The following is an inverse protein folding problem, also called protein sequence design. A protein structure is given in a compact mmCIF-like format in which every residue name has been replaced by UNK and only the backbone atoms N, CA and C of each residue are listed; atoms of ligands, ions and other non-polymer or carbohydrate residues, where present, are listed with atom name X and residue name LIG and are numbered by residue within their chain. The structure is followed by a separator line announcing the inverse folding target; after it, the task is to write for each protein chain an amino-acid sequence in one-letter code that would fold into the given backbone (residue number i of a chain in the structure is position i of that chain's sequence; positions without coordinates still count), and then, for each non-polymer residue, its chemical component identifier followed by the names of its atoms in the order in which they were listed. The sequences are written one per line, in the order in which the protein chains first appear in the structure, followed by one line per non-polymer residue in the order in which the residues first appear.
data_IF_124011596508
#
_entry.id   IF_124011596508
#
_cell.length_a   1.000
_cell.length_b   1.000
_cell.length_c   1.000
_cell.angle_alpha   90.00
_cell.angle_beta   90.00
_cell.angle_gamma   90.00
#
_symmetry.space_group_name_H-M   'P 1'
#
loop_
_entity.id
_entity.type
_entity.pdbx_description
1 polymer ?
#
# COMPACT_ATOMS: atom_id res chain seq x y z
N UNK A 1 9.73 -4.68 -2.17
CA UNK A 1 9.14 -3.72 -1.47
C UNK A 1 7.35 -4.32 -2.11
N UNK A 2 6.53 -4.35 -1.11
CA UNK A 2 5.32 -4.66 -1.82
C UNK A 2 4.67 -3.63 -1.91
N UNK A 3 3.64 -3.53 -3.17
CA UNK A 3 2.81 -2.98 -3.82
C UNK A 3 0.92 -3.18 -3.41
N UNK A 4 0.24 -2.25 -3.06
CA UNK A 4 -0.99 -2.42 -2.59
C UNK A 4 -1.92 -1.23 -3.52
N UNK A 5 -3.48 -2.06 -4.00
CA UNK A 5 -4.47 -1.05 -4.92
C UNK A 5 -5.75 -1.03 -3.48
N UNK A 6 -6.04 0.25 -3.18
CA UNK A 6 -7.20 0.20 -2.05
C UNK A 6 -8.11 1.12 -2.97
N UNK A 7 -9.56 0.73 -2.46
CA UNK A 7 -10.73 1.71 -2.52
C UNK A 7 -10.71 2.04 -0.86
N UNK A 8 -11.21 3.40 -1.04
CA UNK A 8 -11.96 4.12 0.08
C UNK A 8 -12.94 4.25 0.13
N UNK A 9 -13.77 4.52 1.72
CA UNK A 9 -15.15 5.27 1.88
C UNK A 9 -14.47 5.79 3.40
N UNK A 10 -15.41 6.97 3.86
CA UNK A 10 -15.07 8.05 4.95
C UNK A 10 -15.92 7.61 5.90
N UNK A 11 -14.76 8.04 7.06
CA UNK A 11 -14.85 8.72 8.02
C UNK A 11 -13.99 8.58 9.14
N UNK A 12 -13.09 9.31 9.63
CA UNK A 12 -11.71 9.20 10.79
C UNK A 12 -10.65 8.48 9.73
N UNK A 13 -9.46 8.30 10.82
CA UNK A 13 -7.87 8.61 10.38
C UNK A 13 -7.70 8.27 9.15
N UNK A 14 -6.95 9.06 8.49
CA UNK A 14 -5.83 8.96 6.89
C UNK A 14 -5.99 7.71 6.62
N UNK A 15 -6.61 7.49 5.45
CA UNK A 15 -6.08 5.71 4.50
C UNK A 15 -4.69 5.54 4.86
N UNK A 16 -3.63 6.51 5.11
CA UNK A 16 -2.32 6.47 5.36
C UNK A 16 -2.44 5.80 6.54
N UNK A 17 -2.72 6.32 8.06
CA UNK A 17 -2.44 6.32 9.30
C UNK A 17 -3.59 4.98 9.35
N UNK A 18 -4.49 4.17 9.01
CA UNK A 18 -4.89 2.85 9.15
C UNK A 18 -4.24 1.97 8.27
N UNK A 19 -4.28 2.24 7.00
CA UNK A 19 -2.86 1.20 6.49
C UNK A 19 -1.46 1.31 7.38
N UNK A 20 -1.21 1.99 7.82
CA UNK A 20 0.53 1.91 8.81
C UNK A 20 0.11 1.42 10.03
N UNK A 21 -1.15 1.48 10.72
CA UNK A 21 -1.75 1.07 11.67
C UNK A 21 -1.93 -0.63 11.30
N UNK A 22 -1.83 -1.09 10.27
CA UNK A 22 -2.59 -2.24 9.26
C UNK A 22 -1.04 -2.99 9.21
N UNK A 23 -0.10 -2.43 8.77
CA UNK A 23 0.80 -2.94 8.18
C UNK A 23 2.06 -3.27 9.31
N UNK A 24 1.74 -2.08 10.16
CA UNK A 24 3.01 -2.77 11.61
C UNK A 24 2.31 -3.49 12.48
N UNK A 25 0.62 -4.07 11.97
CA UNK A 25 0.31 -4.99 13.17
C UNK A 25 0.72 -6.60 12.20
N UNK A 26 0.15 -6.67 11.01
CA UNK A 26 0.81 -7.43 10.04
C UNK A 26 1.93 -8.11 10.09
N UNK A 27 3.44 -6.94 10.00
CA UNK A 27 4.36 -7.41 10.10
C UNK A 27 5.51 -6.87 11.32
N UNK A 28 5.10 -7.14 12.16
CA UNK A 28 5.41 -6.46 13.68
C UNK A 28 6.75 -5.28 13.46
N UNK A 29 6.57 -4.70 11.87
CA UNK A 29 7.81 -3.89 12.24
C UNK A 29 7.06 -2.11 12.74
N UNK A 30 7.68 -1.01 13.10
CA UNK A 30 7.31 0.12 14.06
C UNK A 30 7.04 0.86 12.39
N UNK A 31 6.19 1.99 12.57
CA UNK A 31 5.94 2.75 11.17
C UNK A 31 6.86 2.87 10.43
N UNK A 32 8.01 4.03 11.71
CA UNK A 32 9.29 4.26 11.00
C UNK A 32 10.27 3.37 10.00
N UNK A 33 9.89 1.90 10.35
CA UNK A 33 10.81 1.13 9.54
C UNK A 33 10.12 0.49 8.00
N UNK A 34 8.65 0.96 7.88
CA UNK A 34 8.12 0.28 7.01
C UNK A 34 8.14 1.43 5.54
N UNK A 35 8.51 3.25 5.88
CA UNK A 35 9.15 3.71 5.03
C UNK A 35 7.68 3.76 4.00
N UNK A 36 6.65 3.76 4.46
CA UNK A 36 5.25 4.24 3.63
C UNK A 36 5.19 5.22 3.14
N UNK A 37 4.98 4.99 1.25
CA UNK A 37 5.17 6.06 0.18
C UNK A 37 3.82 5.93 -0.48
N UNK A 38 2.68 6.77 -0.34
CA UNK A 38 1.52 6.51 -0.68
C UNK A 38 1.81 7.47 -2.26
N UNK A 39 0.74 7.13 -3.63
CA UNK A 39 1.08 7.74 -4.55
C UNK A 39 0.77 9.13 -4.88
N UNK A 40 -0.73 9.48 -3.92
CA UNK A 40 -1.46 10.57 -4.23
C UNK A 40 -1.75 11.06 -2.39
N UNK A 41 -2.24 12.39 -2.27
CA UNK A 41 -3.20 12.87 -1.63
C UNK A 41 -4.23 12.42 -1.81
N UNK A 42 -5.36 12.26 -1.04
CA UNK A 42 -6.99 12.00 -1.44
C UNK A 42 -7.24 13.13 -0.27
N UNK A 43 -8.37 13.80 -0.94
CA UNK A 43 -8.54 14.70 0.04
C UNK A 43 -10.16 14.30 0.88
N UNK A 44 -10.65 14.77 2.08
CA UNK A 44 -11.80 14.26 2.81
C UNK A 44 -12.94 13.93 1.42
N UNK A 45 -13.72 12.77 1.45
CA UNK A 45 -14.85 12.54 0.26
C UNK A 45 -14.37 12.30 -0.74
N UNK A 46 -13.30 11.63 -1.02
CA UNK A 46 -12.83 11.22 -3.06
C UNK A 46 -13.14 9.55 -2.20
N UNK A 47 -13.66 8.84 -3.31
CA UNK A 47 -13.52 7.03 -3.51
C UNK A 47 -12.49 7.34 -4.31
N UNK A 48 -10.71 6.71 -4.12
CA UNK A 48 -9.89 6.51 -4.91
C UNK A 48 -10.15 4.84 -4.94
N UNK A 49 -10.29 4.86 -6.56
CA UNK A 49 -10.75 3.15 -6.45
C UNK A 49 -9.01 2.38 -6.98
N UNK A 50 -8.48 2.85 -7.35
CA UNK A 50 -6.73 2.54 -7.86
C UNK A 50 -5.33 3.60 -6.53
N UNK A 51 -5.91 3.53 -5.84
CA UNK A 51 -4.70 4.32 -4.85
C UNK A 51 -3.62 3.20 -4.91
N UNK A 52 -2.24 3.39 -5.15
CA UNK A 52 -0.71 2.99 -4.94
C UNK A 52 -0.15 2.76 -3.93
N UNK A 53 0.09 2.21 -3.19
CA UNK A 53 1.67 2.15 -1.78
C UNK A 53 2.21 1.20 -1.60
N UNK A 54 3.06 1.57 -1.39
CA UNK A 54 5.04 1.06 -1.50
C UNK A 54 5.39 0.66 -0.05
N UNK A 55 5.49 0.02 0.59
CA UNK A 55 6.72 -0.02 1.86
C UNK A 55 8.06 -1.03 1.88
N UNK A 56 8.43 -1.05 2.59
CA UNK A 56 9.68 -1.66 2.92
C UNK A 56 9.51 -2.40 4.08
N UNK A 57 10.33 -3.99 4.02
CA UNK A 57 10.80 -4.62 5.16
C UNK A 57 12.09 -5.42 4.69
N UNK A 58 12.50 -5.02 5.83
CA UNK A 58 13.53 -6.13 5.77
C UNK A 58 13.97 -7.41 5.93
N UNK A 59 12.88 -8.18 5.85
CA UNK A 59 13.00 -9.28 5.18
C UNK A 59 11.69 -9.81 3.88
N UNK A 60 11.76 -10.84 3.17
CA UNK A 60 11.30 -11.30 2.06
C UNK A 60 9.93 -12.21 2.54
N UNK A 61 8.66 -12.30 1.98
CA UNK A 61 8.19 -12.95 2.01
C UNK A 61 7.90 -14.10 0.81
N UNK A 62 8.34 -15.47 1.65
CA UNK A 62 7.58 -16.50 0.48
C UNK A 62 6.40 -16.71 -0.06
N UNK A 63 5.33 -16.24 0.92
CA UNK A 63 3.89 -16.04 0.01
C UNK A 63 2.98 -14.63 0.34
N UNK A 64 2.96 -14.59 -0.47
CA UNK A 64 2.13 -13.04 0.03
C UNK A 64 0.52 -13.21 -0.08
N UNK A 65 -0.11 -13.91 -0.16
CA UNK A 65 -1.21 -14.76 0.24
C UNK A 65 -1.33 -14.15 1.60
N UNK A 66 -0.99 -14.48 2.53
CA UNK A 66 -0.54 -14.33 3.74
C UNK A 66 -0.87 -13.13 4.82
N UNK A 67 0.20 -12.03 3.83
CA UNK A 67 -0.36 -10.67 4.37
C UNK A 67 -1.17 -10.01 3.63
N UNK A 68 -2.06 -9.92 2.10
CA UNK A 68 -3.04 -9.64 1.94
C UNK A 68 -4.24 -9.98 2.72
N UNK A 69 -4.53 -11.08 3.24
CA UNK A 69 -5.40 -11.65 4.00
C UNK A 69 -5.22 -10.66 5.11
N UNK A 70 -4.18 -10.89 5.80
CA UNK A 70 -4.05 -10.38 7.44
C UNK A 70 -4.41 -8.94 7.26
N UNK A 71 -3.86 -8.57 5.83
CA UNK A 71 -4.27 -6.90 5.94
C UNK A 71 -5.62 -6.56 5.40
N UNK A 72 -6.62 -7.09 4.97
CA UNK A 72 -7.90 -7.34 4.71
C UNK A 72 -8.45 -7.54 6.35
N UNK A 73 -8.02 -8.52 6.58
CA UNK A 73 -8.46 -8.49 7.79
C UNK A 73 -8.42 -7.22 8.96
N UNK A 74 -6.65 -6.94 9.41
CA UNK A 74 -6.99 -5.62 9.73
C UNK A 74 -7.32 -4.37 9.48
N UNK A 75 -7.97 -4.11 8.17
CA UNK A 75 -8.42 -2.96 7.93
C UNK A 75 -9.91 -3.01 7.58
N UNK A 76 -11.16 -1.69 8.45
CA UNK A 76 -11.93 -1.64 8.00
C UNK A 76 -12.45 -1.66 6.78
N UNK A 77 -14.09 -2.22 6.63
CA UNK A 77 -14.63 -2.40 5.69
C UNK A 77 -14.57 -1.56 4.17
N UNK A 78 -14.47 -0.30 4.54
CA UNK A 78 -14.54 0.55 3.69
C UNK A 78 -12.89 0.68 2.59
N UNK A 79 -11.58 -0.24 3.47
CA UNK A 79 -10.70 -0.02 3.19
C UNK A 79 -10.07 -1.89 2.40
N UNK A 80 -10.04 -1.79 1.12
CA UNK A 80 -9.45 -3.35 1.07
C UNK A 80 -8.48 -2.93 -0.17
N UNK A 81 -7.43 -3.85 0.13
CA UNK A 81 -6.17 -4.40 -0.99
C UNK A 81 -6.58 -5.12 -1.27
N UNK A 82 -6.36 -5.20 -2.97
CA UNK A 82 -6.83 -5.95 -4.23
C UNK A 82 -5.93 -6.34 -4.75
N UNK A 83 -4.58 -5.75 -4.67
CA UNK A 83 -3.62 -7.02 -5.29
C UNK A 83 -2.28 -6.19 -4.59
N UNK A 84 -1.46 -7.59 -4.66
CA UNK A 84 -0.27 -7.47 -3.68
C UNK A 84 0.93 -8.05 -4.71
N UNK A 85 2.25 -7.26 -4.95
CA UNK A 85 3.25 -7.25 -5.66
C UNK A 85 4.10 -7.40 -5.06
N UNK A 86 5.94 -8.23 -4.63
CA UNK A 86 7.12 -8.04 -4.61
C UNK A 86 7.73 -6.92 -5.77
N UNK A 87 7.92 -6.47 -5.56
CA UNK A 87 8.88 -5.67 -6.48
C UNK A 87 9.94 -5.41 -6.30
N UNK A 88 11.12 -5.76 -7.06
CA UNK A 88 12.68 -6.51 -6.86
C UNK A 88 13.00 -4.66 -7.21
N UNK A 89 13.83 -3.83 -6.59
CA UNK A 89 14.29 -2.91 -7.11
C UNK A 89 15.30 -3.05 -8.12
N UNK A 90 15.14 -3.19 -9.63
CA UNK A 90 15.74 -3.02 -10.20
C UNK A 90 16.23 -1.82 -11.08
N UNK A 91 15.69 -1.02 -10.68
CA UNK A 91 16.20 0.75 -10.89
C UNK A 91 15.25 1.90 -10.72
N UNK A 92 16.17 2.86 -10.23
CA UNK A 92 15.05 3.59 -10.05
C UNK A 92 14.05 4.41 -10.50
N UNK A 93 14.30 4.08 -12.11
CA UNK A 93 12.64 4.23 -12.67
C UNK A 93 11.17 3.27 -12.15
N UNK A 94 11.67 2.23 -11.10
CA UNK A 94 10.65 1.72 -10.88
C UNK A 94 9.71 2.70 -9.61
N UNK A 95 10.38 3.70 -9.44
CA UNK A 95 8.99 4.70 -8.42
C UNK A 95 8.90 5.97 -9.04
N UNK A 96 8.78 5.64 -10.58
CA UNK A 96 8.72 7.09 -11.21
C UNK A 96 7.22 6.73 -11.84
N UNK A 97 5.99 7.66 -11.21
CA UNK A 97 5.06 7.34 -11.72
C UNK A 97 4.46 7.01 -12.97
N UNK A 98 3.47 5.69 -12.82
CA UNK A 98 3.34 5.23 -14.38
C UNK A 98 2.12 5.21 -14.60
N UNK A 99 1.91 5.53 -15.98
CA UNK A 99 0.24 5.32 -16.93
C UNK A 99 -0.36 3.50 -16.74
N UNK A 100 -1.60 3.67 -17.11
CA UNK A 100 -2.20 2.58 -17.12
C UNK A 100 -1.28 1.55 -18.05
N UNK A 101 -0.30 1.81 -18.88
CA UNK A 101 0.30 1.06 -19.92
C UNK A 101 1.97 0.56 -18.87
N UNK A 102 2.08 0.78 -18.20
CA UNK A 102 3.30 0.71 -17.50
C UNK A 102 4.71 2.07 -17.63
N UNK A 103 4.54 2.82 -18.26
CA UNK A 103 5.06 3.48 -18.98
C UNK A 103 5.30 4.72 -17.96
N UNK A 104 6.63 5.60 -17.67
CA UNK A 104 6.92 6.36 -16.86
C UNK A 104 6.27 7.39 -17.50
N UNK A 105 5.44 8.74 -16.52
CA UNK A 105 4.84 9.67 -17.08
C UNK A 105 6.43 10.90 -16.61
N UNK A 106 6.26 11.68 -17.61
CA UNK A 106 7.42 12.94 -17.85
C UNK A 106 7.07 13.67 -16.75
#
# INVERSE_FOLDING_TARGET
MINFRLAISTVFPTVQFTLEKALTQATKLQRKDLSLVGASRTDVGVHAWGQVVHFFTPFNYDNLEEIHAALNDLLPFDIRVREISLHQLNSMLDFLPKNKNGEVLE
#
